data_IF_714390785002
#
_entry.id   IF_714390785002
#
_cell.length_a   1.000
_cell.length_b   1.000
_cell.length_c   1.000
_cell.angle_alpha   90.00
_cell.angle_beta   90.00
_cell.angle_gamma   90.00
#
_symmetry.space_group_name_H-M   'P 1'
#
loop_
_entity.id
_entity.type
_entity.pdbx_description
1 polymer ?
#
# COMPACT_ATOMS: atom_id res chain seq x y z
N UNK A 1 5.30 5.63 -12.84
CA UNK A 1 6.54 5.46 -11.52
C UNK A 1 6.45 6.77 -10.63
N UNK A 2 7.75 8.12 -11.27
CA UNK A 2 7.61 9.20 -10.16
C UNK A 2 6.00 9.73 -10.26
N UNK A 3 4.88 9.73 -10.43
CA UNK A 3 3.59 10.49 -11.03
C UNK A 3 2.84 9.80 -9.91
N UNK A 4 2.93 7.61 -9.94
CA UNK A 4 1.80 7.02 -9.71
C UNK A 4 2.44 6.77 -8.16
N UNK A 5 3.65 7.02 -7.78
CA UNK A 5 3.73 7.04 -6.05
C UNK A 5 3.53 8.44 -5.30
N UNK A 6 3.38 8.81 -6.14
CA UNK A 6 3.16 10.69 -5.67
C UNK A 6 1.54 10.85 -5.61
N UNK A 7 0.45 10.91 -6.88
CA UNK A 7 -0.51 10.79 -6.46
C UNK A 7 -1.28 9.66 -5.39
N UNK A 8 -0.78 8.65 -5.03
CA UNK A 8 -1.20 7.77 -4.36
C UNK A 8 -0.55 7.96 -3.01
N UNK A 9 0.27 8.34 -2.79
CA UNK A 9 0.90 8.75 -1.21
C UNK A 9 -0.37 10.00 -0.84
N UNK A 10 -0.31 10.77 -1.64
CA UNK A 10 -0.98 12.58 -1.41
C UNK A 10 -2.25 11.78 -0.82
N UNK A 11 -3.10 10.88 -1.86
CA UNK A 11 -4.58 10.79 -1.64
C UNK A 11 -4.19 9.96 0.04
N UNK A 12 -3.43 8.84 0.26
CA UNK A 12 -3.54 8.66 1.48
C UNK A 12 -3.73 9.27 2.62
N UNK A 13 -2.60 10.63 2.84
CA UNK A 13 -2.23 11.44 3.50
C UNK A 13 -3.63 12.28 3.61
N UNK A 14 -4.30 12.83 2.41
CA UNK A 14 -5.40 13.37 2.69
C UNK A 14 -6.31 12.71 3.92
N UNK A 15 -6.71 11.41 3.03
CA UNK A 15 -7.82 10.82 3.47
C UNK A 15 -7.40 10.40 5.14
N UNK A 16 -6.41 9.81 5.89
CA UNK A 16 -5.72 10.09 6.91
C UNK A 16 -6.19 11.38 7.78
N UNK A 17 -6.19 12.54 6.90
CA UNK A 17 -5.91 13.64 7.96
C UNK A 17 -7.89 14.13 8.05
N UNK A 18 -8.38 13.90 7.03
CA UNK A 18 -9.93 14.09 7.13
C UNK A 18 -10.78 12.71 7.34
N UNK A 19 -10.49 12.18 7.82
CA UNK A 19 -11.09 10.80 8.13
C UNK A 19 -10.46 10.44 9.41
N UNK A 20 -11.84 10.51 10.65
CA UNK A 20 -11.82 9.77 12.02
C UNK A 20 -11.27 8.74 12.19
N UNK A 21 -10.14 8.46 13.16
CA UNK A 21 -9.32 6.80 13.63
C UNK A 21 -10.32 5.56 13.53
N UNK A 22 -11.23 5.95 13.91
CA UNK A 22 -12.21 4.37 14.21
C UNK A 22 -12.41 4.26 12.57
N UNK A 23 -12.33 4.89 11.28
CA UNK A 23 -13.23 4.95 9.75
C UNK A 23 -11.73 4.61 9.15
N UNK A 24 -11.01 5.09 9.54
CA UNK A 24 -9.63 5.07 8.59
C UNK A 24 -9.44 3.71 8.03
N UNK A 25 -9.17 2.46 8.37
CA UNK A 25 -9.27 0.93 8.04
C UNK A 25 -9.98 1.14 6.47
N UNK A 26 -11.37 1.34 6.81
CA UNK A 26 -12.48 1.42 6.32
C UNK A 26 -12.39 1.84 4.83
N UNK A 27 -11.88 3.32 5.30
CA UNK A 27 -11.38 3.87 3.85
C UNK A 27 -10.62 3.64 3.32
N UNK A 28 -9.60 3.69 4.17
CA UNK A 28 -7.91 3.22 3.15
C UNK A 28 -8.37 1.47 2.12
N UNK A 29 -9.33 0.68 2.85
CA UNK A 29 -9.54 -0.34 2.22
C UNK A 29 -10.41 0.41 0.89
N UNK A 30 -11.59 0.86 1.00
CA UNK A 30 -12.23 1.32 -0.33
C UNK A 30 -11.28 2.14 -1.11
N UNK A 31 -10.49 2.44 -0.89
CA UNK A 31 -9.42 3.36 -1.59
C UNK A 31 -8.76 1.99 -2.63
N UNK A 32 -8.44 1.03 -1.41
CA UNK A 32 -7.43 0.30 -2.46
C UNK A 32 -8.22 -0.65 -3.36
N UNK A 33 -10.00 -0.88 -2.68
CA UNK A 33 -10.52 -1.20 -3.50
C UNK A 33 -10.97 -1.09 -4.79
N UNK A 34 -11.15 0.75 -4.60
CA UNK A 34 -11.39 1.55 -6.15
C UNK A 34 -9.96 0.86 -7.17
N UNK A 35 -8.77 1.06 -6.83
CA UNK A 35 -7.84 0.38 -7.10
C UNK A 35 -7.69 -0.89 -8.20
N UNK A 36 -8.35 -1.72 -7.37
CA UNK A 36 -8.11 -3.26 -7.37
C UNK A 36 -9.57 -3.33 -8.41
N UNK A 37 -10.67 -2.33 -8.42
CA UNK A 37 -11.52 -2.27 -9.28
C UNK A 37 -11.34 -1.49 -10.64
N UNK A 38 -10.42 -0.41 -10.63
CA UNK A 38 -9.67 0.11 -11.31
C UNK A 38 -9.10 -0.92 -12.55
N UNK A 39 -8.02 -1.91 -11.57
CA UNK A 39 -7.30 -2.80 -12.52
C UNK A 39 -8.27 -3.71 -12.90
N UNK A 40 -9.05 -4.17 -12.49
CA UNK A 40 -10.57 -5.22 -13.72
C UNK A 40 -10.94 -4.53 -14.91
N UNK A 41 -11.38 -3.58 -14.73
CA UNK A 41 -11.68 -2.58 -15.73
C UNK A 41 -10.72 -1.98 -16.83
N UNK A 42 -9.40 -1.82 -16.22
CA UNK A 42 -8.37 -1.81 -17.09
C UNK A 42 -7.88 -2.87 -17.90
N UNK A 43 -8.06 -4.27 -17.19
CA UNK A 43 -7.21 -5.21 -18.50
C UNK A 43 -8.51 -5.71 -19.14
N UNK A 44 -9.72 -5.26 -18.46
CA UNK A 44 -10.91 -5.69 -19.54
C UNK A 44 -11.23 -4.97 -20.27
N UNK A 45 -10.56 -3.66 -21.07
CA UNK A 45 -10.39 -2.84 -21.61
C UNK A 45 -9.60 -2.78 -22.74
N UNK A 46 -8.77 -3.60 -22.42
CA UNK A 46 -7.83 -3.79 -23.40
C UNK A 46 -7.78 -4.77 -24.18
N UNK A 47 -9.02 -5.74 -23.54
CA UNK A 47 -9.45 -6.52 -24.36
C UNK A 47 -10.23 -6.41 -25.84
N UNK A 48 -10.63 -5.11 -25.60
CA UNK A 48 -11.50 -4.38 -26.63
C UNK A 48 -10.78 -3.60 -27.67
N UNK A 49 -9.68 -2.49 -26.80
CA UNK A 49 -8.88 -1.50 -27.19
C UNK A 49 -7.91 -2.02 -27.96
N UNK A 50 -7.25 -1.31 -29.02
CA UNK A 50 -6.34 -1.57 -29.73
C UNK A 50 -5.07 -0.72 -28.86
N UNK A 51 -3.79 -1.06 -29.18
CA UNK A 51 -2.41 -0.41 -28.34
C UNK A 51 -2.78 1.43 -28.36
N UNK A 52 -2.67 2.03 -29.76
CA UNK A 52 -3.30 3.00 -29.59
C UNK A 52 -4.58 3.29 -28.67
N UNK A 53 -5.52 2.99 -29.05
CA UNK A 53 -6.75 3.49 -28.21
C UNK A 53 -6.64 3.41 -27.01
N UNK A 54 -5.60 2.54 -26.52
CA UNK A 54 -5.55 2.36 -25.15
C UNK A 54 -4.77 3.31 -24.62
N UNK A 55 -3.75 3.97 -25.00
CA UNK A 55 -3.22 5.20 -24.61
C UNK A 55 -3.79 6.26 -24.76
N UNK A 56 -4.71 6.22 -25.74
CA UNK A 56 -5.32 7.58 -25.81
C UNK A 56 -6.48 7.90 -24.95
N UNK A 57 -7.23 6.63 -24.52
CA UNK A 57 -8.04 6.44 -23.26
C UNK A 57 -7.60 6.80 -22.23
N UNK A 58 -6.30 6.11 -21.41
CA UNK A 58 -5.73 6.45 -20.60
C UNK A 58 -5.34 8.04 -20.35
N UNK A 59 -4.92 8.51 -21.18
CA UNK A 59 -4.27 10.00 -21.25
C UNK A 59 -5.91 10.99 -21.27
N UNK A 60 -7.10 10.27 -22.06
CA UNK A 60 -8.30 11.13 -21.89
C UNK A 60 -8.37 11.30 -20.48
N UNK A 61 -8.56 10.30 -19.66
CA UNK A 61 -9.22 9.95 -18.06
C UNK A 61 -8.01 10.57 -17.41
N UNK A 62 -6.73 10.84 -18.15
CA UNK A 62 -5.98 11.52 -16.86
C UNK A 62 -6.46 13.17 -16.57
N UNK A 63 -6.71 13.15 -18.16
CA UNK A 63 -7.22 14.67 -18.17
C UNK A 63 -8.00 15.10 -17.40
N UNK A 64 -8.79 14.32 -17.37
CA UNK A 64 -11.02 14.48 -16.51
C UNK A 64 -10.22 14.75 -15.19
N UNK A 65 -9.14 13.44 -15.21
CA UNK A 65 -8.93 13.17 -13.13
C UNK A 65 -8.33 14.44 -12.60
N UNK A 66 -7.30 15.03 -13.46
CA UNK A 66 -6.95 16.75 -13.23
C UNK A 66 -7.57 17.70 -13.15
N UNK A 67 -8.86 17.82 -14.25
CA UNK A 67 -9.82 18.68 -14.15
C UNK A 67 -10.91 18.73 -13.22
N UNK A 68 -10.90 17.30 -12.74
CA UNK A 68 -12.08 17.19 -11.34
C UNK A 68 -11.51 17.03 -10.50
N UNK A 69 -9.77 16.55 -10.23
CA UNK A 69 -9.30 17.20 -8.86
C UNK A 69 -9.26 18.67 -8.59
N UNK A 70 -9.31 19.73 -10.10
CA UNK A 70 -8.93 20.73 -9.72
C UNK A 70 -10.09 21.19 -9.40
N UNK A 71 -11.20 21.32 -9.63
CA UNK A 71 -12.65 21.85 -9.78
C UNK A 71 -13.08 21.40 -8.25
N UNK A 72 -13.19 20.10 -7.83
CA UNK A 72 -13.92 19.66 -6.49
C UNK A 72 -12.85 19.32 -5.57
N UNK A 73 -11.93 19.20 -5.36
CA UNK A 73 -11.04 18.46 -4.38
C UNK A 73 -10.12 20.25 -3.56
N UNK A 74 -11.34 20.74 -2.29
CA UNK A 74 -11.33 21.35 -1.29
C UNK A 74 -9.89 21.45 -1.32
N UNK A 75 -8.59 22.50 -1.01
CA UNK A 75 -7.31 22.22 -0.25
C UNK A 75 -7.11 22.11 1.24
N UNK A 76 -6.76 20.72 1.51
CA UNK A 76 -6.88 20.32 2.96
C UNK A 76 -6.57 21.48 3.86
N UNK A 77 -7.67 22.09 4.87
CA UNK A 77 -7.40 23.00 5.17
C UNK A 77 -6.23 23.13 6.27
N UNK A 78 -5.08 23.70 5.64
CA UNK A 78 -4.33 24.53 7.10
C UNK A 78 -4.93 26.15 7.18
N UNK A 79 -6.46 25.41 7.78
CA UNK A 79 -7.35 26.60 7.97
C UNK A 79 -7.51 26.52 9.50
N UNK A 80 -6.96 26.35 10.50
CA UNK A 80 -7.33 26.52 11.94
C UNK A 80 -5.77 26.70 12.66
N UNK A 81 -4.50 27.39 11.86
CA UNK A 81 -3.89 28.26 12.58
C UNK A 81 -3.13 29.22 11.52
N UNK A 82 -3.09 30.49 12.09
CA UNK A 82 -2.55 31.64 11.04
C UNK A 82 -3.70 32.19 10.14
N UNK A 83 -4.13 33.17 10.65
CA UNK A 83 -4.93 34.59 10.97
C UNK A 83 -3.33 34.89 10.52
N UNK A 84 -2.74 35.00 9.10
CA UNK A 84 -2.01 36.70 9.15
C UNK A 84 -1.73 36.04 7.38
N UNK A 85 -2.25 37.20 6.37
CA UNK A 85 -2.19 37.83 5.11
C UNK A 85 -2.26 36.71 4.16
N UNK A 86 -3.35 37.46 3.85
CA UNK A 86 -3.69 37.50 2.36
C UNK A 86 -2.65 38.41 1.36
N UNK A 87 -1.50 37.82 1.32
CA UNK A 87 -0.43 39.00 0.46
C UNK A 87 0.66 37.80 -0.62
N UNK A 88 -0.04 36.21 -0.40
CA UNK A 88 1.13 35.58 -0.69
C UNK A 88 0.92 34.70 -1.89
N UNK A 89 -0.40 34.63 -2.13
CA UNK A 89 -0.58 34.25 -4.00
C UNK A 89 -0.58 34.92 -5.01
N UNK A 90 -0.11 35.81 -4.97
CA UNK A 90 0.17 36.95 -6.24
C UNK A 90 1.93 37.25 -6.02
N UNK A 91 2.58 36.28 -4.97
CA UNK A 91 4.23 36.20 -5.01
C UNK A 91 5.06 34.69 -5.82
N UNK A 92 3.75 33.99 -5.59
CA UNK A 92 4.26 32.26 -5.51
C UNK A 92 4.13 32.18 -7.25
N UNK A 93 3.56 32.40 -8.21
CA UNK A 93 4.15 32.81 -9.62
C UNK A 93 4.43 33.96 -10.23
N UNK A 94 5.59 34.62 -9.68
CA UNK A 94 6.18 35.84 -10.35
C UNK A 94 7.60 35.33 -9.68
N UNK A 95 7.74 34.44 -8.97
CA UNK A 95 9.33 34.02 -8.71
C UNK A 95 9.50 32.77 -8.84
N UNK A 96 9.20 32.28 -10.54
CA UNK A 96 9.70 30.85 -10.76
C UNK A 96 11.68 31.14 -10.46
N UNK A 97 11.90 30.66 -9.58
CA UNK A 97 13.43 30.85 -9.37
C UNK A 97 14.13 30.31 -10.40
N UNK A 98 15.15 30.70 -11.43
CA UNK A 98 16.03 29.81 -12.31
C UNK A 98 17.15 29.41 -11.77
N UNK A 99 16.80 29.01 -10.29
CA UNK A 99 18.38 28.30 -9.53
C UNK A 99 17.35 26.72 -9.20
N UNK A 100 17.43 25.92 -10.19
CA UNK A 100 17.47 24.56 -9.53
C UNK A 100 17.71 23.66 -8.46
N UNK A 101 18.56 23.99 -8.03
CA UNK A 101 19.27 23.78 -6.84
C UNK A 101 18.79 23.72 -5.30
N UNK A 102 18.10 24.68 -5.08
CA UNK A 102 17.46 25.53 -3.77
C UNK A 102 16.36 24.43 -3.31
N UNK A 103 15.63 24.16 -4.44
CA UNK A 103 13.83 23.51 -3.96
C UNK A 103 14.37 22.10 -3.14
N UNK A 104 15.67 21.08 -3.08
CA UNK A 104 15.81 20.30 -2.57
C UNK A 104 16.34 20.73 -0.79
N UNK A 105 16.84 21.90 -0.70
CA UNK A 105 16.86 22.23 0.86
C UNK A 105 15.56 22.58 1.69
N UNK A 106 14.32 22.33 1.40
CA UNK A 106 13.18 22.13 1.49
C UNK A 106 12.10 21.07 1.66
N UNK A 107 12.61 20.23 1.45
CA UNK A 107 12.44 18.52 1.25
C UNK A 107 12.30 18.42 2.97
N UNK A 108 11.12 17.59 3.15
CA UNK A 108 11.51 16.99 4.54
C UNK A 108 12.58 16.09 4.67
N UNK A 109 13.57 16.87 6.15
CA UNK A 109 15.15 15.82 5.59
C UNK A 109 14.61 14.87 5.98
N UNK A 110 15.26 14.13 5.32
CA UNK A 110 15.92 12.74 5.81
C UNK A 110 15.92 12.22 7.39
N UNK A 111 16.73 13.08 7.78
CA UNK A 111 16.90 13.49 9.07
C UNK A 111 15.56 12.94 9.69
N UNK A 112 14.44 13.97 9.50
CA UNK A 112 13.42 14.02 10.18
C UNK A 112 12.63 12.65 10.08
N UNK A 113 13.02 11.87 8.66
CA UNK A 113 12.25 10.82 8.60
C UNK A 113 13.10 9.37 9.76
N UNK A 114 14.63 9.51 9.55
CA UNK A 114 14.87 8.91 10.17
C UNK A 114 14.70 9.11 11.84
N UNK A 115 14.48 10.94 12.50
CA UNK A 115 14.47 10.28 13.88
C UNK A 115 12.69 10.04 13.85
N UNK A 116 11.87 10.35 12.90
CA UNK A 116 10.45 9.53 13.47
C UNK A 116 10.68 7.83 13.09
N UNK A 117 11.69 7.62 12.49
CA UNK A 117 11.54 5.99 12.37
C UNK A 117 12.69 5.51 13.69
N UNK A 118 13.16 6.33 14.31
CA UNK A 118 14.23 6.81 15.60
C UNK A 118 12.97 6.45 16.87
N UNK A 119 12.37 7.69 16.81
CA UNK A 119 11.31 7.98 18.10
C UNK A 119 10.50 7.09 18.49
N UNK A 120 9.74 6.43 17.77
CA UNK A 120 8.79 5.44 18.04
C UNK A 120 9.19 4.05 17.49
N UNK A 121 9.07 3.26 18.38
CA UNK A 121 9.62 1.67 18.86
C UNK A 121 8.43 1.09 17.51
N UNK A 122 6.83 1.51 17.66
CA UNK A 122 5.87 1.20 16.94
C UNK A 122 5.88 1.58 15.89
N UNK A 123 6.40 2.47 15.19
CA UNK A 123 6.31 2.93 13.83
C UNK A 123 7.39 2.22 13.09
N UNK A 124 8.31 2.04 14.05
CA UNK A 124 9.65 1.12 13.35
C UNK A 124 9.63 -0.15 12.82
N UNK A 125 8.43 -0.46 14.13
CA UNK A 125 8.02 -2.00 13.52
C UNK A 125 7.01 -1.58 12.11
N UNK A 126 6.21 -1.17 12.03
CA UNK A 126 5.15 -0.97 10.89
C UNK A 126 6.31 -0.40 9.77
N UNK A 127 6.94 0.42 10.25
CA UNK A 127 8.12 0.42 8.82
C UNK A 127 8.49 -1.02 8.60
N UNK A 128 9.26 -1.37 9.03
CA UNK A 128 9.43 -3.31 8.99
C UNK A 128 8.53 -4.34 8.47
N UNK A 129 7.37 -4.41 9.40
CA UNK A 129 6.13 -5.14 8.38
C UNK A 129 6.01 -4.41 6.89
N UNK A 130 5.59 -2.96 6.61
CA UNK A 130 5.70 -2.39 5.50
C UNK A 130 6.27 -3.37 4.24
N UNK A 131 7.88 -2.90 4.45
CA UNK A 131 8.89 -3.38 4.18
C UNK A 131 8.94 -4.76 3.37
N UNK A 132 8.51 -5.89 4.62
CA UNK A 132 8.19 -7.53 4.34
C UNK A 132 7.10 -7.87 3.50
N UNK A 133 6.23 -6.64 3.70
CA UNK A 133 5.51 -7.12 3.22
C UNK A 133 5.10 -6.47 1.68
N UNK A 134 5.53 -5.49 1.51
CA UNK A 134 6.41 -5.05 0.22
C UNK A 134 7.63 -5.75 -0.74
N UNK A 135 7.98 -6.35 -0.03
CA UNK A 135 9.33 -7.34 -0.47
C UNK A 135 8.63 -9.01 -1.26
N UNK A 136 7.45 -9.49 -0.35
CA UNK A 136 7.07 -10.20 -0.73
C UNK A 136 5.73 -10.25 -1.55
N UNK A 137 5.05 -9.31 -1.37
CA UNK A 137 4.36 -8.82 -2.36
C UNK A 137 4.93 -8.90 -4.05
N UNK A 138 6.17 -7.93 -4.15
CA UNK A 138 6.50 -7.76 -5.31
C UNK A 138 7.95 -9.27 -5.72
N UNK A 139 8.13 -10.11 -4.64
CA UNK A 139 8.18 -11.15 -4.99
C UNK A 139 7.69 -12.06 -5.35
N UNK A 140 6.32 -12.27 -5.15
CA UNK A 140 5.47 -13.29 -5.50
C UNK A 140 4.96 -12.86 -7.50
N UNK A 141 5.02 -11.65 -7.52
CA UNK A 141 5.27 -11.10 -8.98
C UNK A 141 6.10 -11.04 -9.45
N UNK A 142 7.30 -10.84 -9.50
CA UNK A 142 8.53 -11.53 -10.04
C UNK A 142 8.73 -12.36 -10.87
N UNK A 143 8.29 -13.24 -9.95
CA UNK A 143 8.53 -14.37 -10.01
C UNK A 143 6.97 -15.52 -10.63
N UNK A 144 5.95 -15.16 -10.20
CA UNK A 144 4.72 -16.02 -10.74
C UNK A 144 4.22 -16.43 -12.05
N UNK A 145 4.52 -15.25 -13.11
CA UNK A 145 4.53 -16.02 -14.32
C UNK A 145 5.20 -16.33 -15.21
N UNK A 146 6.76 -16.68 -14.63
CA UNK A 146 7.52 -17.46 -15.00
C UNK A 146 7.41 -18.93 -14.58
N UNK A 147 7.07 -19.09 -12.86
CA UNK A 147 6.62 -20.11 -12.10
C UNK A 147 5.79 -20.15 -13.29
N UNK A 148 4.28 -20.36 -13.89
CA UNK A 148 3.21 -20.82 -13.98
C UNK A 148 3.18 -21.54 -15.04
N UNK A 149 4.12 -20.26 -15.90
CA UNK A 149 4.38 -20.53 -17.26
C UNK A 149 5.51 -21.92 -17.74
N UNK A 150 6.65 -22.31 -16.61
CA UNK A 150 7.36 -23.39 -16.82
C UNK A 150 6.51 -24.41 -16.32
N UNK A 151 5.82 -24.32 -15.20
CA UNK A 151 4.83 -25.78 -14.67
C UNK A 151 4.27 -25.86 -15.33
N UNK A 152 3.01 -25.29 -15.90
CA UNK A 152 1.91 -25.60 -16.56
C UNK A 152 1.65 -24.84 -17.97
N UNK A 153 2.73 -24.33 -18.49
CA UNK A 153 2.53 -23.83 -19.48
C UNK A 153 1.58 -22.56 -19.69
N UNK A 154 1.28 -22.27 -18.60
CA UNK A 154 -0.01 -20.73 -18.55
C UNK A 154 0.57 -19.91 -20.04
N UNK A 155 -1.05 -19.69 -20.83
CA UNK A 155 -0.87 -18.68 -21.95
C UNK A 155 -1.20 -17.51 -21.45
N UNK A 156 -1.72 -16.48 -22.55
CA UNK A 156 -2.02 -15.08 -22.32
C UNK A 156 -3.13 -14.85 -21.56
N UNK A 157 -4.08 -16.01 -21.82
CA UNK A 157 -5.36 -15.83 -21.84
C UNK A 157 -5.49 -16.30 -20.28
N UNK A 158 -4.96 -17.33 -19.92
CA UNK A 158 -4.95 -17.80 -18.16
C UNK A 158 -4.27 -16.60 -17.21
N UNK A 159 -3.19 -15.83 -17.76
CA UNK A 159 -2.52 -15.14 -16.70
C UNK A 159 -3.58 -13.78 -16.89
N UNK A 160 -4.56 -13.37 -17.79
CA UNK A 160 -5.50 -12.85 -18.11
C UNK A 160 -6.68 -13.29 -16.90
N UNK A 161 -7.07 -14.18 -17.11
CA UNK A 161 -8.33 -14.82 -16.15
C UNK A 161 -7.69 -14.54 -14.86
N UNK A 162 -6.62 -15.00 -13.82
CA UNK A 162 -6.49 -15.26 -12.96
C UNK A 162 -5.69 -13.46 -12.26
N UNK A 163 -5.52 -12.69 -12.98
CA UNK A 163 -5.66 -11.44 -12.95
C UNK A 163 -6.77 -10.60 -12.78
N UNK A 164 -8.01 -11.09 -13.80
CA UNK A 164 -9.13 -10.47 -13.43
C UNK A 164 -9.55 -11.72 -12.14
N UNK A 165 -9.80 -12.44 -11.70
CA UNK A 165 -10.30 -13.22 -10.59
C UNK A 165 -9.57 -12.32 -8.98
N UNK A 166 -8.23 -12.02 -9.29
CA UNK A 166 -7.60 -11.87 -7.79
C UNK A 166 -8.00 -9.67 -7.81
N UNK A 167 -8.07 -9.36 -8.92
CA UNK A 167 -8.76 -7.80 -9.10
C UNK A 167 -10.51 -7.59 -8.51
N UNK A 168 -10.86 -8.89 -8.85
CA UNK A 168 -12.14 -9.15 -8.64
C UNK A 168 -12.95 -9.65 -7.05
N UNK A 169 -11.75 -10.58 -6.94
CA UNK A 169 -11.48 -10.92 -5.48
C UNK A 169 -11.26 -10.04 -4.15
N UNK A 170 -10.17 -9.09 -4.90
CA UNK A 170 -9.57 -7.69 -3.76
C UNK A 170 -10.78 -6.94 -3.99
N UNK A 171 -11.37 -6.16 -5.09
CA UNK A 171 -12.24 -5.35 -4.83
C UNK A 171 -13.62 -5.87 -3.64
N UNK A 172 -14.05 -7.19 -3.74
CA UNK A 172 -15.12 -7.36 -3.04
C UNK A 172 -14.14 -7.59 -1.82
N UNK A 173 -13.34 -8.02 -1.64
CA UNK A 173 -12.14 -7.97 -0.15
C UNK A 173 -12.32 -6.52 0.67
N UNK A 174 -12.06 -5.84 -0.03
CA UNK A 174 -12.14 -4.15 0.32
C UNK A 174 -13.08 -3.17 0.47
N UNK A 175 -14.05 -3.31 -0.68
CA UNK A 175 -15.04 -2.54 -0.26
C UNK A 175 -16.33 -3.32 0.11
N UNK A 176 -16.71 -4.62 0.31
CA UNK A 176 -17.38 -5.41 1.69
C UNK A 176 -16.66 -5.58 2.79
N UNK A 177 -15.96 -6.56 2.53
CA UNK A 177 -15.55 -7.59 3.71
C UNK A 177 -14.90 -6.72 4.98
N UNK A 178 -13.99 -6.04 4.18
CA UNK A 178 -13.16 -5.22 5.44
C UNK A 178 -13.83 -3.75 5.85
N UNK A 179 -14.67 -3.53 5.67
CA UNK A 179 -15.53 -2.77 6.08
C UNK A 179 -16.55 -3.09 7.50
N UNK A 180 -16.74 -4.39 6.80
CA UNK A 180 -17.89 -5.17 7.40
C UNK A 180 -16.90 -6.05 8.74
N UNK A 181 -15.80 -6.50 8.50
CA UNK A 181 -14.95 -7.28 9.73
C UNK A 181 -13.57 -6.17 10.36
N UNK A 182 -13.63 -4.99 9.90
CA UNK A 182 -12.85 -4.24 10.55
C UNK A 182 -13.43 -3.37 12.10
N UNK A 183 -15.06 -3.26 12.13
CA UNK A 183 -15.42 -3.13 13.64
C UNK A 183 -15.48 -4.53 14.53
N UNK A 184 -15.47 -5.61 13.96
CA UNK A 184 -15.64 -6.84 14.92
C UNK A 184 -14.36 -7.27 15.06
N UNK A 185 -13.21 -7.17 14.56
CA UNK A 185 -11.77 -7.79 14.64
C UNK A 185 -10.56 -6.76 15.63
N UNK A 186 -10.81 -5.73 14.75
CA UNK A 186 -10.05 -4.71 15.23
C UNK A 186 -9.02 -4.80 13.85
N UNK A 187 -8.24 -3.54 13.94
CA UNK A 187 -7.04 -3.57 13.07
C UNK A 187 -5.24 -4.52 13.18
N UNK A 188 -5.14 -4.47 14.37
CA UNK A 188 -3.91 -5.13 14.80
C UNK A 188 -4.56 -6.66 14.23
N UNK A 189 -5.66 -7.28 14.45
CA UNK A 189 -5.90 -8.38 14.49
C UNK A 189 -6.73 -8.74 12.46
N UNK A 190 -6.58 -7.95 12.22
CA UNK A 190 -7.04 -7.70 10.74
C UNK A 190 -5.36 -7.77 10.35
N UNK A 191 -4.52 -7.06 10.23
CA UNK A 191 -3.21 -7.31 9.99
C UNK A 191 -2.57 -8.67 9.89
N UNK A 192 -2.82 -8.99 11.21
CA UNK A 192 -2.31 -10.28 11.36
C UNK A 192 -3.23 -11.28 10.60
N UNK A 193 -4.02 -11.66 10.35
CA UNK A 193 -5.33 -12.65 9.83
C UNK A 193 -4.22 -12.17 8.16
N UNK A 194 -4.59 -11.13 7.62
CA UNK A 194 -3.90 -10.83 6.24
C UNK A 194 -2.97 -11.52 5.86
N UNK A 195 -2.05 -11.27 6.87
CA UNK A 195 -0.41 -11.67 6.72
C UNK A 195 -0.35 -13.45 6.79
N UNK A 196 -1.50 -13.79 7.71
CA UNK A 196 -0.92 -15.50 7.96
C UNK A 196 -1.88 -16.30 6.25
N UNK A 197 -2.28 -15.38 5.94
CA UNK A 197 -3.48 -15.66 4.71
C UNK A 197 -2.40 -15.19 3.94
N UNK A 198 -1.92 -14.09 3.53
CA UNK A 198 -0.68 -13.83 2.30
C UNK A 198 0.23 -14.76 2.48
N UNK A 199 1.08 -15.37 3.32
CA UNK A 199 2.48 -16.38 3.84
C UNK A 199 1.32 -17.82 2.99
N UNK A 200 -0.01 -17.79 3.62
CA UNK A 200 -0.89 -19.31 3.14
C UNK A 200 -0.64 -19.27 1.42
N UNK A 201 -1.08 -18.30 0.80
CA UNK A 201 -0.92 -18.25 -0.12
C UNK A 201 -0.07 -18.38 -0.99
N UNK A 202 0.68 -17.71 -0.66
CA UNK A 202 2.37 -17.86 -1.40
C UNK A 202 3.14 -19.30 -1.18
N UNK A 203 2.89 -20.33 0.07
CA UNK A 203 3.18 -21.45 0.15
C UNK A 203 2.23 -22.23 -0.84
N UNK A 204 0.95 -22.18 -0.39
CA UNK A 204 0.20 -22.99 -1.75
C UNK A 204 0.59 -22.60 -3.31
N UNK A 205 0.49 -21.66 -3.58
CA UNK A 205 1.40 -21.27 -5.30
C UNK A 205 2.12 -21.72 -5.15
N UNK A 206 3.24 -21.99 -4.23
CA UNK A 206 4.48 -22.20 -4.52
C UNK A 206 4.76 -23.96 -4.71
N UNK A 207 3.74 -24.39 -4.19
CA UNK A 207 3.60 -26.07 -3.80
C UNK A 207 2.30 -26.34 -5.21
N UNK A 208 2.02 -25.68 -5.45
CA UNK A 208 0.84 -25.98 -6.56
C UNK A 208 1.03 -27.55 -7.54
N UNK A 209 0.13 -28.48 -7.33
CA UNK A 209 0.61 -29.49 -8.08
C UNK A 209 -0.49 -29.66 -9.58
N UNK A 210 -1.65 -28.68 -9.30
CA UNK A 210 -2.28 -28.96 -11.29
C UNK A 210 -2.72 -27.43 -11.03
N UNK A 211 -2.55 -27.24 -12.38
CA UNK A 211 -3.09 -26.03 -12.99
C UNK A 211 -4.53 -25.36 -12.46
N UNK A 212 -5.31 -26.28 -12.13
CA UNK A 212 -6.21 -25.54 -11.08
C UNK A 212 -6.43 -24.69 -10.18
N UNK A 213 -5.21 -25.22 -9.19
CA UNK A 213 -4.89 -24.76 -8.10
C UNK A 213 -3.90 -23.56 -8.02
N UNK A 214 -3.32 -22.85 -8.43
CA UNK A 214 -3.30 -21.16 -8.86
C UNK A 214 -4.75 -20.18 -8.61
N UNK A 215 -5.82 -20.87 -10.09
CA UNK A 215 -7.10 -20.42 -9.78
C UNK A 215 -7.93 -20.55 -8.44
N UNK A 216 -7.81 -21.67 -7.18
CA UNK A 216 -8.09 -21.90 -6.02
C UNK A 216 -7.38 -21.36 -5.21
N UNK A 217 -6.29 -20.80 -5.66
CA UNK A 217 -5.40 -20.21 -4.25
C UNK A 217 -5.85 -18.84 -4.22
N UNK A 218 -5.91 -18.06 -5.65
CA UNK A 218 -6.48 -16.42 -5.81
C UNK A 218 -7.71 -16.45 -4.95
N UNK A 219 -8.77 -17.55 -5.16
CA UNK A 219 -10.06 -17.11 -4.69
C UNK A 219 -9.73 -17.55 -3.10
N UNK A 220 -8.97 -17.48 -2.62
CA UNK A 220 -8.58 -17.71 -0.72
C UNK A 220 -7.77 -16.09 -0.90
N UNK A 221 -7.55 -15.67 -2.07
CA UNK A 221 -6.99 -14.25 -1.67
C UNK A 221 -7.45 -12.94 -0.99
N UNK A 222 -8.95 -12.94 -1.07
CA UNK A 222 -9.54 -12.19 -0.40
C UNK A 222 -9.37 -11.78 1.03
N UNK A 223 -9.00 -12.65 1.60
CA UNK A 223 -8.16 -12.00 2.94
C UNK A 223 -6.40 -11.58 3.34
N UNK A 224 -6.06 -12.06 2.25
CA UNK A 224 -4.75 -11.52 2.07
C UNK A 224 -4.37 -9.80 2.34
N UNK A 225 -5.30 -9.50 1.56
CA UNK A 225 -5.81 -8.00 0.74
C UNK A 225 -5.26 -7.23 1.49
N UNK A 226 -5.87 -7.32 3.02
CA UNK A 226 -6.10 -6.59 3.99
C UNK A 226 -4.78 -5.84 4.75
N UNK A 227 -3.53 -6.67 4.39
CA UNK A 227 -2.20 -6.42 5.28
C UNK A 227 -2.17 -4.82 5.54
N UNK A 228 -1.85 -4.28 4.21
CA UNK A 228 -1.29 -2.94 3.84
C UNK A 228 -2.48 -2.06 4.49
N UNK A 229 -3.38 -1.74 3.95
CA UNK A 229 -4.60 -1.06 4.80
C UNK A 229 -4.75 -0.84 5.96
N UNK A 230 -4.81 -2.49 6.63
CA UNK A 230 -4.53 -2.12 8.23
C UNK A 230 -3.02 -1.35 8.73
N UNK A 231 -1.99 -2.05 7.90
CA UNK A 231 -0.99 -1.44 8.35
C UNK A 231 -0.76 0.07 8.34
N UNK A 232 -1.34 0.79 6.91
CA UNK A 232 -1.38 2.09 6.92
C UNK A 232 -2.12 3.05 7.99
N UNK A 233 -3.50 2.44 8.25
CA UNK A 233 -4.25 2.77 9.69
C UNK A 233 -3.52 2.65 10.99
N UNK A 234 -2.79 1.75 10.99
CA UNK A 234 -1.90 1.47 12.24
C UNK A 234 -0.83 2.87 12.77
N UNK A 235 0.19 2.82 11.52
CA UNK A 235 0.57 3.43 11.34
C UNK A 235 0.50 5.11 11.25
N UNK A 236 -1.05 5.13 10.97
CA UNK A 236 -1.67 6.61 11.07
C UNK A 236 -1.74 7.05 12.29
N UNK A 237 -2.30 5.98 13.29
CA UNK A 237 -2.60 6.44 14.67
C UNK A 237 -1.40 6.77 15.30
N UNK A 238 -0.48 6.19 15.50
CA UNK A 238 1.16 6.37 16.59
C UNK A 238 1.63 7.87 15.88
N UNK A 239 1.09 8.74 14.95
CA UNK A 239 1.82 9.79 14.67
C UNK A 239 0.54 10.86 14.35
N UNK A 240 0.71 12.09 15.15
CA UNK A 240 0.13 13.72 15.52
C UNK A 240 -0.60 13.94 13.85
N UNK A 241 -1.53 14.59 14.13
CA UNK A 241 -2.35 15.19 12.43
C UNK A 241 -1.61 15.72 11.84
N UNK A 242 -0.65 16.58 12.13
CA UNK A 242 0.48 17.21 11.29
C UNK A 242 1.35 16.61 10.64
N UNK A 243 1.78 15.34 11.06
CA UNK A 243 2.90 14.60 10.88
C UNK A 243 2.56 13.41 9.41
N UNK A 244 1.17 13.45 9.68
CA UNK A 244 0.50 12.35 8.39
C UNK A 244 1.11 12.20 7.35
N UNK A 245 1.07 13.30 6.65
CA UNK A 245 2.09 13.38 5.28
C UNK A 245 3.36 12.99 4.94
N UNK A 246 4.12 12.94 6.63
CA UNK A 246 5.34 12.23 6.42
C UNK A 246 5.60 11.01 6.69
N UNK A 247 4.68 10.47 7.89
CA UNK A 247 4.78 9.01 7.89
C UNK A 247 4.17 8.31 6.52
N UNK A 248 3.02 8.92 6.61
CA UNK A 248 2.61 7.54 4.78
C UNK A 248 3.90 8.24 3.65
N UNK A 249 4.50 9.32 3.17
CA UNK A 249 5.37 9.35 2.77
C UNK A 249 6.84 8.00 3.26
N UNK A 250 6.88 8.14 4.36
CA UNK A 250 7.96 7.56 5.10
C UNK A 250 7.77 5.96 4.72
N UNK A 251 6.67 5.52 5.12
CA UNK A 251 5.95 3.88 4.55
C UNK A 251 5.78 3.73 2.93
N UNK A 252 5.97 4.92 2.44
CA UNK A 252 5.71 4.04 0.54
C UNK A 252 6.98 4.67 0.00
N UNK A 253 7.97 5.38 0.81
CA UNK A 253 9.32 5.35 0.30
C UNK A 253 10.08 3.87 0.92
N UNK A 254 9.56 3.36 1.73
CA UNK A 254 10.07 2.43 2.28
C UNK A 254 9.57 1.16 1.20
N UNK A 255 8.71 1.08 0.81
CA UNK A 255 8.03 0.19 -0.20
C UNK A 255 8.51 0.64 -1.37
N UNK A 256 8.96 1.47 -1.69
CA UNK A 256 9.11 1.90 -3.00
C UNK A 256 11.03 1.12 -2.91
N UNK A 257 11.96 1.05 -1.85
CA UNK A 257 13.07 0.35 -2.05
C UNK A 257 12.32 -1.28 -2.16
N UNK A 258 11.59 -1.54 -1.37
CA UNK A 258 11.52 -2.80 -1.15
C UNK A 258 11.09 -3.14 -2.86
N UNK A 259 10.50 -2.37 -3.63
CA UNK A 259 10.31 -2.81 -5.17
C UNK A 259 11.09 -2.58 -5.57
N UNK A 260 12.23 -2.14 -5.26
CA UNK A 260 13.75 -2.26 -5.87
C UNK A 260 14.87 -3.56 -5.53
N UNK A 261 14.82 -3.69 -4.08
CA UNK A 261 15.48 -4.67 -3.73
C UNK A 261 14.62 -6.14 -3.94
N UNK A 262 13.54 -6.36 -4.08
CA UNK A 262 12.41 -6.98 -4.00
C UNK A 262 12.91 -8.05 -5.57
N UNK A 263 12.90 -7.30 -7.31
CA UNK A 263 12.96 -8.01 -7.82
C UNK A 263 14.80 -8.81 -8.05
N UNK A 264 15.81 -7.48 -7.31
CA UNK A 264 16.94 -8.14 -7.90
C UNK A 264 17.20 -9.05 -6.86
N UNK A 265 16.41 -9.56 -5.73
CA UNK A 265 16.37 -11.02 -4.76
C UNK A 265 15.99 -12.32 -5.95
N UNK A 266 14.25 -11.79 -5.86
CA UNK A 266 13.81 -12.77 -6.04
C UNK A 266 13.51 -13.43 -7.84
N UNK A 267 14.14 -12.58 -8.65
CA UNK A 267 14.27 -12.73 -10.52
C UNK A 267 15.54 -13.99 -10.94
N UNK A 268 16.48 -13.30 -10.33
CA UNK A 268 17.77 -14.26 -10.28
C UNK A 268 17.36 -15.48 -9.53
N UNK A 269 17.02 -15.54 -8.81
CA UNK A 269 15.96 -17.22 -7.67
C UNK A 269 15.19 -17.84 -8.59
N UNK A 270 14.59 -17.24 -9.21
CA UNK A 270 13.71 -17.90 -10.32
C UNK A 270 14.23 -18.28 -11.38
N UNK A 271 15.00 -17.70 -11.91
CA UNK A 271 15.97 -17.84 -13.37
C UNK A 271 17.07 -18.92 -13.15
N UNK A 272 17.14 -19.31 -11.52
CA UNK A 272 18.14 -20.25 -11.29
C UNK A 272 17.21 -22.18 -10.80
N UNK A 273 16.18 -21.63 -10.08
CA UNK A 273 14.94 -22.68 -10.17
C UNK A 273 14.54 -23.67 -11.32
N UNK A 274 14.23 -22.34 -12.48
CA UNK A 274 13.70 -22.93 -13.44
C UNK A 274 14.76 -23.72 -14.74
N UNK A 275 15.83 -23.14 -14.25
CA UNK A 275 17.22 -23.55 -15.10
C UNK A 275 17.38 -25.28 -14.95
N UNK A 276 17.87 -25.74 -15.94
CA UNK A 276 18.71 -27.28 -15.72
C UNK A 276 19.84 -27.49 -14.41
N UNK A 277 20.65 -26.18 -14.05
CA UNK A 277 21.41 -26.14 -13.15
C UNK A 277 20.59 -26.09 -11.48
N UNK A 278 19.32 -26.48 -11.27
CA UNK A 278 18.91 -26.19 -9.92
C UNK A 278 19.34 -27.22 -9.19
N UNK A 279 20.12 -26.69 -8.08
CA UNK A 279 20.58 -27.29 -6.96
C UNK A 279 19.14 -29.06 -6.34
N UNK A 280 18.34 -28.41 -6.47
CA UNK A 280 17.11 -29.36 -6.36
C UNK A 280 15.89 -29.08 -6.99
N UNK A 281 15.06 -30.15 -7.32
CA UNK A 281 13.52 -29.92 -8.08
C UNK A 281 12.79 -29.13 -7.07
N UNK A 282 12.68 -27.75 -7.39
CA UNK A 282 11.24 -27.16 -6.53
C UNK A 282 11.28 -25.81 -7.44
N UNK A 283 10.43 -26.02 -8.67
CA UNK A 283 9.93 -24.85 -9.65
C UNK A 283 9.49 -23.60 -8.73
N UNK A 284 8.72 -23.84 -7.83
CA UNK A 284 8.05 -23.01 -6.74
C UNK A 284 9.04 -21.87 -6.04
N UNK A 285 10.37 -22.61 -5.85
CA UNK A 285 11.03 -22.08 -4.72
C UNK A 285 11.30 -20.63 -4.52
N UNK A 286 11.60 -19.66 -5.68
CA UNK A 286 10.88 -18.60 -5.52
C UNK A 286 9.46 -17.68 -4.56
N UNK A 287 8.76 -18.14 -5.42
CA UNK A 287 7.84 -17.75 -4.12
C UNK A 287 7.49 -18.56 -3.07
N UNK A 288 7.87 -19.81 -2.66
CA UNK A 288 7.86 -19.68 -1.27
C UNK A 288 9.17 -19.15 -0.57
N UNK A 289 10.34 -18.28 -1.10
CA UNK A 289 10.91 -17.10 -0.50
C UNK A 289 10.39 -16.38 -0.27
N UNK A 290 9.43 -15.54 -1.00
CA UNK A 290 8.47 -14.98 -0.31
C UNK A 290 7.61 -14.80 0.25
N UNK A 291 6.86 -16.30 0.63
CA UNK A 291 6.23 -16.15 1.59
C UNK A 291 6.88 -16.41 2.91
N UNK A 292 8.55 -16.83 2.58
CA UNK A 292 9.13 -16.57 4.00
C UNK A 292 9.36 -15.36 4.30
N UNK A 293 9.49 -13.85 3.29
CA UNK A 293 9.09 -12.85 3.97
C UNK A 293 7.87 -12.43 4.35
N UNK A 294 6.62 -12.71 3.46
CA UNK A 294 5.61 -12.47 4.46
C UNK A 294 5.05 -13.32 5.86
N UNK A 295 5.97 -14.07 5.97
CA UNK A 295 6.36 -14.89 7.36
C UNK A 295 6.78 -14.13 8.23
N UNK A 296 7.56 -13.42 8.01
CA UNK A 296 8.43 -12.34 8.73
C UNK A 296 7.57 -11.16 9.42
N UNK A 297 7.08 -10.55 8.14
CA UNK A 297 6.08 -9.73 8.32
C UNK A 297 4.84 -9.72 9.41
N UNK A 298 4.48 -11.46 9.41
CA UNK A 298 3.43 -11.48 10.16
C UNK A 298 4.09 -11.81 12.05
N UNK A 299 5.32 -12.02 11.78
CA UNK A 299 5.52 -12.21 13.11
C UNK A 299 6.02 -10.56 13.69
N UNK A 300 6.48 -10.13 13.16
CA UNK A 300 6.75 -8.74 13.57
C UNK A 300 5.02 -7.95 13.35
N UNK A 301 4.14 -8.39 12.88
CA UNK A 301 2.71 -7.90 13.09
C UNK A 301 1.85 -8.03 14.86
N UNK A 302 2.46 -9.30 15.07
CA UNK A 302 2.40 -9.54 16.16
C UNK A 302 2.69 -8.94 17.45
N UNK A 303 3.78 -8.48 17.15
CA UNK A 303 4.80 -7.38 18.50
C UNK A 303 4.51 -6.64 18.14
N UNK A 304 3.76 -5.92 17.14
CA UNK A 304 2.70 -4.15 17.28
C UNK A 304 1.70 -4.57 18.61
N UNK A 305 2.02 -4.32 19.40
CA UNK A 305 1.31 -3.95 20.57
C UNK A 305 0.50 -2.57 20.47
N UNK A 306 -0.81 -2.29 19.96
CA UNK A 306 -1.83 -1.46 19.77
C UNK A 306 -1.25 -0.85 20.91
N UNK A 307 -0.69 1.02 20.70
CA UNK A 307 -0.77 2.00 21.98
C UNK A 307 -2.34 1.55 22.49
N UNK A 308 -1.95 1.78 23.98
CA UNK A 308 -3.38 2.50 24.40
C UNK A 308 -3.63 3.20 24.27
N UNK A 309 -4.97 4.08 23.66
CA UNK A 309 -5.48 5.13 23.51
C UNK A 309 -4.81 5.93 24.77
N UNK A 310 -4.10 7.39 24.69
CA UNK A 310 -3.58 8.45 25.79
C UNK A 310 -4.49 8.70 26.61
N UNK A 311 -4.67 8.01 28.00
CA UNK A 311 -6.03 8.51 28.93
C UNK A 311 -5.96 10.09 28.56
N UNK A 312 -7.43 10.38 28.24
CA UNK A 312 -7.73 12.13 28.09
C UNK A 312 -7.69 12.27 30.01
N UNK A 313 -6.27 12.98 29.73
CA UNK A 313 -6.33 14.17 30.90
C UNK A 313 -7.34 14.90 31.20
N UNK A 314 -8.23 14.39 32.45
CA UNK A 314 -9.50 14.57 32.81
C UNK A 314 -9.14 16.36 33.13
N UNK A 315 -9.30 17.46 32.57
CA UNK A 315 -9.21 18.59 33.18
C UNK A 315 -10.14 18.94 34.28
N UNK A 316 -9.57 18.70 35.64
CA UNK A 316 -9.31 19.13 36.65
C UNK A 316 -10.08 19.92 36.49
N UNK A 317 -11.56 20.54 36.93
CA UNK A 317 -12.66 21.35 36.95
C UNK A 317 -12.41 21.91 38.43
N UNK A 318 -11.10 22.21 39.30
CA UNK A 318 -11.50 23.10 40.02
C UNK A 318 -10.44 24.32 40.43
N UNK A 319 -11.39 25.36 39.89
CA UNK A 319 -11.71 26.62 39.76
C UNK A 319 -12.00 27.02 41.20
N UNK A 320 -11.45 27.19 42.33
CA UNK A 320 -11.71 27.30 43.94
C UNK A 320 -12.36 29.06 43.81
N UNK A 321 -13.68 29.07 43.61
CA UNK A 321 -14.25 30.03 44.44
C UNK A 321 -13.94 30.03 45.75
N UNK A 322 -13.04 30.92 46.67
CA UNK A 322 -12.94 31.33 47.88
C UNK A 322 -14.02 32.12 48.28
N UNK A 323 -14.59 32.55 49.06
CA UNK A 323 -15.61 33.36 49.74
C UNK A 323 -15.63 34.69 49.48
#
# INVERSE_FOLDING_TARGET
>A
MVTEGSVQFLALAYVADNVTESRRVSVFGIISGIESASFVFGNFSTRFLSTSATFQVAASMAVISLVYMRVFLPESMMNNSVCAKNTETTCLLEKAPTKKWKLFKNLPSVDDTICLLRTSSTFSKAAAVAFFISVADVGIHASLNYYLKAQFHFNKDQFADLMIIVGIAGSISQMILMPILTPLLGEDKMLSIGLFFSCTHMVLYSTAWAPWVPYAVDMISVVDTFSMPCLRSIASKQIGPNEQGKAQGCITGICSFANIVSPLAFSPLTALFLSDSAPFYFPGFSIMCSGFAAMIAFIQSIMIRAATPPKCCSFDNSISVEP
#
